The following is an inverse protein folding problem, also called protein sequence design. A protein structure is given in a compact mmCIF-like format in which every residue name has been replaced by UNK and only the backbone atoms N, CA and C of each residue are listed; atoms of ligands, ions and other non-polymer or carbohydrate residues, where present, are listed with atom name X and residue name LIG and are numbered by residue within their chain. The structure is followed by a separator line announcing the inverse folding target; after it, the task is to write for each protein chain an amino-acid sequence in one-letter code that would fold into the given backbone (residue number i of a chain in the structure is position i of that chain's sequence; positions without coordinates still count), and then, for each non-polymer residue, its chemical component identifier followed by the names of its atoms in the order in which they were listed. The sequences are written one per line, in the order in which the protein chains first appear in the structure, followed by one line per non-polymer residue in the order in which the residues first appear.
data_IF_655690009800
#
_entry.id   IF_655690009800
#
_cell.length_a   1.000
_cell.length_b   1.000
_cell.length_c   1.000
_cell.angle_alpha   90.00
_cell.angle_beta   90.00
_cell.angle_gamma   90.00
#
_symmetry.space_group_name_H-M   'P 1'
#
loop_
_entity.id
_entity.type
_entity.pdbx_description
1 polymer ?
#
# COMPACT_ATOMS: atom_id res chain seq x y z
N UNK A 1 18.30 -11.24 12.29
CA UNK A 1 17.56 -9.61 12.42
C UNK A 1 16.35 -9.75 11.29
N UNK A 2 15.72 -9.23 11.40
CA UNK A 2 14.55 -8.70 9.92
C UNK A 2 15.82 -7.74 8.87
N UNK A 3 16.74 -6.98 9.61
CA UNK A 3 17.85 -6.36 9.08
C UNK A 3 18.69 -7.47 7.92
N UNK A 4 18.49 -8.95 8.23
CA UNK A 4 19.23 -9.75 7.66
C UNK A 4 18.70 -10.17 6.14
N UNK A 5 16.87 -9.51 6.25
CA UNK A 5 16.63 -10.50 4.91
C UNK A 5 15.73 -9.39 4.02
N UNK A 6 16.04 -8.19 4.73
CA UNK A 6 15.72 -7.26 3.76
C UNK A 6 14.09 -6.39 3.91
N UNK A 7 13.75 -7.37 4.24
CA UNK A 7 12.01 -6.93 4.51
C UNK A 7 12.22 -5.23 5.69
N UNK A 8 10.81 -4.67 5.57
CA UNK A 8 10.65 -3.15 6.14
C UNK A 8 9.63 -2.94 5.65
N UNK A 9 8.89 -1.79 6.37
CA UNK A 9 7.56 -1.46 6.58
C UNK A 9 7.42 0.62 5.89
N UNK A 10 6.80 0.77 5.31
CA UNK A 10 6.45 1.83 4.70
C UNK A 10 5.02 2.59 4.99
N UNK A 11 5.58 4.30 5.35
CA UNK A 11 3.73 4.72 5.34
C UNK A 11 3.69 5.25 4.53
N UNK A 12 2.36 5.35 3.69
CA UNK A 12 2.21 5.91 2.13
C UNK A 12 0.76 7.23 2.51
N UNK A 13 0.87 7.99 1.38
CA UNK A 13 -0.52 8.96 1.80
C UNK A 13 -0.76 8.51 0.28
N UNK A 14 -2.12 8.14 -0.15
CA UNK A 14 -2.78 7.57 -1.12
C UNK A 14 -2.92 8.86 -1.96
N UNK A 15 -2.48 9.62 -2.83
CA UNK A 15 -2.88 10.32 -3.80
C UNK A 15 -3.28 10.38 -4.87
N UNK A 16 -3.93 9.47 -5.03
CA UNK A 16 -4.54 9.30 -6.59
C UNK A 16 -5.45 10.40 -6.83
N UNK A 17 -6.25 10.36 -8.15
CA UNK A 17 -6.90 11.80 -8.01
C UNK A 17 -8.62 10.94 -7.79
N UNK A 18 -8.49 9.56 -8.08
CA UNK A 18 -9.98 8.85 -7.85
C UNK A 18 -9.70 7.63 -6.66
N UNK A 19 -10.83 6.91 -6.48
CA UNK A 19 -10.39 5.53 -5.65
C UNK A 19 -10.19 4.21 -6.56
N UNK A 20 -9.10 3.51 -6.18
CA UNK A 20 -8.80 2.23 -6.88
C UNK A 20 -8.80 0.92 -5.50
N UNK A 21 -9.10 -0.56 -6.66
CA UNK A 21 -9.11 -0.84 -5.26
C UNK A 21 -7.52 -1.69 -5.61
N UNK A 22 -7.58 -2.78 -4.40
CA UNK A 22 -6.56 -3.28 -4.25
C UNK A 22 -6.15 -4.21 -5.46
N UNK A 23 -6.70 -5.37 -5.77
CA UNK A 23 -6.55 -5.47 -7.17
C UNK A 23 -6.16 -5.19 -7.98
N UNK A 24 -6.57 -3.45 -8.45
CA UNK A 24 -6.19 -2.68 -9.80
C UNK A 24 -4.81 -2.27 -9.08
N UNK A 25 -4.00 -2.18 -8.30
CA UNK A 25 -2.25 -1.85 -7.64
C UNK A 25 -1.56 -3.08 -8.35
N UNK A 26 -2.42 -4.73 -7.69
CA UNK A 26 -1.74 -5.66 -7.53
C UNK A 26 -1.48 -5.86 -9.09
N UNK A 27 -2.12 -5.94 -9.73
CA UNK A 27 -2.37 -5.96 -11.27
C UNK A 27 -1.15 -5.16 -11.98
N UNK A 28 -1.05 -3.73 -11.28
CA UNK A 28 -0.12 -3.31 -11.89
C UNK A 28 1.41 -3.23 -11.41
N UNK A 29 1.06 -4.20 -10.60
CA UNK A 29 2.56 -5.23 -10.34
C UNK A 29 3.26 -4.82 -8.74
N UNK A 30 1.59 -4.20 -7.75
CA UNK A 30 2.53 -4.21 -6.30
C UNK A 30 2.57 -5.21 -5.47
N UNK A 31 3.97 -5.46 -5.22
CA UNK A 31 4.28 -7.12 -4.79
C UNK A 31 4.14 -6.57 -2.92
N UNK A 32 4.37 -5.66 -2.27
CA UNK A 32 4.26 -4.91 -1.01
C UNK A 32 2.92 -5.62 -0.60
N UNK A 33 2.45 -6.16 0.54
CA UNK A 33 1.37 -6.14 1.28
C UNK A 33 1.28 -5.04 1.84
N UNK A 34 -0.44 -4.85 1.62
CA UNK A 34 -0.88 -3.51 2.48
C UNK A 34 -1.75 -4.10 3.74
N UNK A 35 -0.67 -3.98 4.77
CA UNK A 35 -1.10 -4.37 6.11
C UNK A 35 -2.35 -3.86 6.98
N UNK A 36 -2.49 -2.07 6.48
CA UNK A 36 -3.53 -1.46 7.22
C UNK A 36 -3.81 -0.39 6.34
N UNK A 37 -4.54 0.43 6.62
CA UNK A 37 -5.25 1.40 5.78
C UNK A 37 -5.67 2.25 7.07
N UNK A 38 -5.25 3.43 7.38
CA UNK A 38 -6.42 4.29 8.14
C UNK A 38 -6.80 5.49 7.27
N UNK A 39 -8.07 6.01 7.69
CA UNK A 39 -9.03 6.70 6.91
C UNK A 39 -10.00 7.72 7.83
N UNK A 40 -9.44 8.47 8.52
CA UNK A 40 -9.84 9.25 9.51
C UNK A 40 -9.74 8.85 10.92
N UNK A 41 -10.47 8.59 12.05
CA UNK A 41 -10.57 7.42 12.59
C UNK A 41 -10.53 6.00 12.72
N UNK A 42 -10.92 5.44 11.62
CA UNK A 42 -11.11 4.10 11.49
C UNK A 42 -9.64 3.66 10.61
N UNK A 43 -9.28 2.38 10.77
CA UNK A 43 -8.69 1.54 10.54
C UNK A 43 -8.94 0.28 9.97
N UNK A 44 -8.55 -0.10 9.17
CA UNK A 44 -8.94 -1.52 8.26
C UNK A 44 -7.30 -2.23 8.20
N UNK A 45 -7.55 -3.30 9.25
CA UNK A 45 -6.22 -4.29 8.91
C UNK A 45 -6.85 -5.48 7.81
N UNK A 46 -5.32 -5.74 7.23
CA UNK A 46 -5.61 -6.83 5.89
C UNK A 46 -6.59 -6.79 4.95
N UNK A 47 -7.00 -5.56 4.40
CA UNK A 47 -8.08 -5.08 3.78
C UNK A 47 -7.74 -6.23 2.74
N UNK A 48 -8.94 -6.94 2.04
CA UNK A 48 -9.15 -7.43 0.75
C UNK A 48 -8.83 -7.06 -0.48
N UNK A 49 -8.97 -7.89 -1.76
CA UNK A 49 -8.55 -7.03 -2.55
C UNK A 49 -9.70 -6.36 -3.25
N UNK A 50 -10.88 -6.69 -3.49
CA UNK A 50 -12.10 -5.57 -3.39
C UNK A 50 -12.06 -4.21 -2.93
N UNK A 51 -11.30 -4.19 -1.86
CA UNK A 51 -11.03 -2.84 -0.58
C UNK A 51 -10.72 -1.76 -1.60
N UNK A 52 -11.69 -0.96 -1.76
CA UNK A 52 -11.23 0.37 -2.33
C UNK A 52 -10.93 1.43 -1.53
N UNK A 53 -9.41 1.93 -2.15
CA UNK A 53 -8.76 2.74 -1.16
C UNK A 53 -9.39 4.39 -1.83
N UNK A 54 -8.86 5.31 -1.41
CA UNK A 54 -9.87 6.77 -1.20
C UNK A 54 -8.52 7.49 -1.35
N UNK A 55 -8.38 8.49 -2.46
CA UNK A 55 -7.67 9.81 -2.08
C UNK A 55 -7.40 10.32 -0.34
N UNK A 56 -6.22 10.42 0.09
CA UNK A 56 -6.22 10.63 1.54
C UNK A 56 -5.97 9.76 2.42
N UNK A 57 -5.99 8.53 1.65
CA UNK A 57 -5.81 7.32 2.87
C UNK A 57 -4.73 7.14 3.31
N UNK A 58 -4.23 6.98 4.79
CA UNK A 58 -2.76 6.23 4.84
C UNK A 58 -2.60 4.83 5.09
N UNK A 59 -1.79 4.26 4.08
CA UNK A 59 -1.40 2.80 3.96
C UNK A 59 0.03 2.17 4.73
N UNK A 60 -0.38 1.63 5.55
CA UNK A 60 1.51 0.83 5.74
C UNK A 60 1.39 -0.24 5.08
N UNK A 61 2.09 -0.46 4.34
CA UNK A 61 3.17 -1.24 3.38
C UNK A 61 4.26 -2.48 4.22
N UNK A 62 4.19 -3.28 3.93
CA UNK A 62 5.06 -4.40 4.28
C UNK A 62 5.25 -5.36 3.43
N UNK A 63 6.77 -4.89 3.27
CA UNK A 63 7.43 -5.71 2.09
C UNK A 63 9.12 -6.06 1.94
N UNK A 64 9.50 -6.44 0.71
CA UNK A 64 11.25 -6.52 0.40
C UNK A 64 11.40 -4.97 0.32
N UNK A 65 12.63 -4.31 0.79
CA UNK A 65 13.03 -2.88 0.74
C UNK A 65 12.79 -2.71 -0.98
N UNK A 66 13.52 -3.40 -1.84
CA UNK A 66 14.16 -3.02 -3.01
C UNK A 66 12.38 -3.01 -3.77
N UNK A 67 11.41 -3.62 -3.32
CA UNK A 67 10.05 -3.60 -3.64
C UNK A 67 9.01 -2.30 -3.04
N UNK A 68 9.29 -2.08 -2.19
CA UNK A 68 8.67 -0.90 -1.24
C UNK A 68 9.08 0.11 -2.47
N UNK A 69 10.55 1.09 -2.76
CA UNK A 69 10.53 2.05 -3.18
C UNK A 69 9.12 1.89 -4.72
N UNK A 70 9.40 1.04 -5.37
CA UNK A 70 8.78 0.41 -6.20
C UNK A 70 7.46 0.74 -6.98
N UNK A 71 6.53 0.00 -5.35
CA UNK A 71 5.66 0.37 -4.78
C UNK A 71 5.27 1.31 -4.72
N UNK A 72 5.63 2.10 -4.06
CA UNK A 72 5.46 3.40 -3.57
C UNK A 72 5.08 4.36 -4.74
N UNK A 73 6.48 4.36 -6.09
CA UNK A 73 5.78 4.66 -7.07
C UNK A 73 4.72 4.32 -8.02
N UNK A 74 4.36 3.25 -7.94
CA UNK A 74 3.09 2.56 -8.51
C UNK A 74 2.22 2.91 -7.68
N UNK A 75 1.87 3.64 -6.45
CA UNK A 75 0.60 4.29 -5.60
C UNK A 75 0.44 5.75 -6.29
N UNK A 76 1.65 6.38 -6.46
CA UNK A 76 1.34 7.72 -6.77
C UNK A 76 1.21 8.29 -8.08
N UNK A 77 0.91 6.85 -9.42
CA UNK A 77 0.79 7.13 -10.26
C UNK A 77 -0.58 6.43 -10.79
N UNK A 78 -1.36 6.26 -10.25
CA UNK A 78 -2.94 6.20 -10.41
C UNK A 78 -3.88 7.76 -10.40
#
# INVERSE_FOLDING_TARGET
SEAETGLDAEQVVFQAGRSVALRELKERGLKSVVFAVARGSERYYYPSDGFELKPGDVLILMGLREDLDRDVAILSRV
#
